data_IF_793465581316
#
_entry.id   IF_793465581316
#
_cell.length_a   1.000
_cell.length_b   1.000
_cell.length_c   1.000
_cell.angle_alpha   90.00
_cell.angle_beta   90.00
_cell.angle_gamma   90.00
#
_symmetry.space_group_name_H-M   'P 1'
#
loop_
_entity.id
_entity.type
_entity.pdbx_description
1 polymer ?
#
# COMPACT_ATOMS: atom_id res chain seq x y z
N UNK A 1 -2.01 -1.88 -26.61
CA UNK A 1 -1.72 -0.74 -25.58
C UNK A 1 -2.22 -1.25 -24.53
N UNK A 2 -1.35 -1.16 -23.41
CA UNK A 2 -2.39 -1.48 -22.05
C UNK A 2 -2.32 -0.42 -21.41
N UNK A 3 -3.36 0.06 -20.88
CA UNK A 3 -4.02 1.34 -20.63
C UNK A 3 -3.11 1.12 -19.00
N UNK A 4 -2.37 2.35 -18.81
CA UNK A 4 -2.01 2.56 -16.80
C UNK A 4 -3.35 2.79 -16.60
N UNK A 5 -3.93 2.21 -15.85
CA UNK A 5 -5.22 2.73 -15.39
C UNK A 5 -5.31 4.18 -14.52
N UNK A 6 -5.74 5.24 -14.98
CA UNK A 6 -5.80 6.55 -14.17
C UNK A 6 -7.08 6.54 -14.15
N UNK A 7 -7.88 7.29 -12.71
CA UNK A 7 -8.96 7.88 -12.92
C UNK A 7 -8.99 8.91 -12.38
N UNK A 8 -9.26 10.26 -13.13
CA UNK A 8 -9.40 11.46 -12.51
C UNK A 8 -7.68 11.99 -12.72
N UNK A 9 -7.80 13.51 -11.84
CA UNK A 9 -6.30 13.97 -11.85
C UNK A 9 -5.90 14.19 -10.38
N UNK A 10 -4.46 13.39 -9.67
CA UNK A 10 -3.78 13.65 -8.81
C UNK A 10 -3.39 14.83 -8.66
N UNK A 11 -3.52 15.55 -7.41
CA UNK A 11 -3.03 16.88 -6.56
C UNK A 11 -1.83 17.61 -7.11
N UNK A 12 -1.32 16.42 -7.82
CA UNK A 12 0.32 16.42 -8.09
C UNK A 12 0.70 16.04 -9.74
N UNK A 13 1.74 16.68 -10.00
CA UNK A 13 2.08 16.12 -11.21
C UNK A 13 3.59 14.85 -11.13
N UNK A 14 4.21 14.22 -12.06
CA UNK A 14 5.48 13.02 -11.81
C UNK A 14 6.52 13.86 -11.69
N UNK A 15 6.69 15.48 -11.51
CA UNK A 15 7.77 16.26 -11.73
C UNK A 15 7.72 16.78 -10.02
N UNK A 16 6.51 16.86 -9.39
CA UNK A 16 6.53 17.50 -7.93
C UNK A 16 7.34 16.15 -7.13
N UNK A 17 6.60 14.50 -7.48
CA UNK A 17 7.03 13.95 -6.94
C UNK A 17 8.65 13.68 -7.38
N UNK A 18 9.46 13.16 -8.29
CA UNK A 18 11.16 13.96 -8.34
C UNK A 18 11.49 14.30 -7.49
N UNK A 19 11.48 15.65 -7.46
CA UNK A 19 11.97 17.16 -6.72
C UNK A 19 11.96 16.53 -5.25
N UNK A 20 11.13 15.76 -5.09
CA UNK A 20 11.23 15.71 -3.17
C UNK A 20 11.61 14.56 -2.57
N UNK A 21 12.32 13.73 -3.84
CA UNK A 21 13.55 12.45 -3.56
C UNK A 21 14.93 13.16 -2.44
N UNK A 22 15.15 13.74 -2.60
CA UNK A 22 16.43 14.61 -2.34
C UNK A 22 16.22 14.58 -0.14
N UNK A 23 14.91 15.06 -0.13
CA UNK A 23 14.42 15.66 0.89
C UNK A 23 14.30 14.86 1.71
N UNK A 24 13.43 13.72 1.30
CA UNK A 24 13.01 12.39 2.21
C UNK A 24 14.88 11.74 2.11
N UNK A 25 15.52 12.06 1.45
CA UNK A 25 17.05 10.83 1.86
C UNK A 25 17.85 10.90 3.49
N UNK A 26 17.49 12.07 3.87
CA UNK A 26 18.13 13.03 5.02
C UNK A 26 17.20 12.50 5.75
N UNK A 27 16.17 12.64 5.82
CA UNK A 27 15.36 12.24 6.99
C UNK A 27 15.34 10.25 6.62
N UNK A 28 15.24 9.66 5.78
CA UNK A 28 15.56 8.21 5.87
C UNK A 28 16.75 7.87 6.65
N UNK A 29 17.92 8.57 6.55
CA UNK A 29 19.02 8.27 7.54
C UNK A 29 18.80 8.80 8.70
N UNK A 30 17.93 9.49 9.60
CA UNK A 30 17.68 9.91 10.91
C UNK A 30 16.82 8.85 11.35
N UNK A 31 16.46 7.12 10.66
CA UNK A 31 15.04 6.45 11.10
C UNK A 31 16.14 6.00 12.05
N UNK A 32 14.34 5.91 13.59
CA UNK A 32 15.00 4.89 14.84
C UNK A 32 15.45 3.03 14.17
N UNK A 33 14.20 2.64 13.37
CA UNK A 33 14.90 1.38 13.14
C UNK A 33 15.28 1.36 12.04
N UNK A 34 16.64 0.73 11.80
CA UNK A 34 17.57 0.55 10.93
C UNK A 34 16.96 -0.55 10.06
N UNK A 35 16.63 -2.19 10.83
CA UNK A 35 16.40 -3.02 10.37
C UNK A 35 14.62 -3.07 10.80
N UNK A 36 14.12 -3.25 9.27
CA UNK A 36 12.80 -3.04 9.35
C UNK A 36 12.04 -4.53 8.51
N UNK A 37 12.93 -5.40 8.41
CA UNK A 37 12.39 -6.25 7.90
C UNK A 37 10.96 -6.65 7.85
N UNK A 38 10.11 -6.97 6.81
CA UNK A 38 8.81 -6.85 7.25
C UNK A 38 7.36 -6.02 6.53
N UNK A 39 8.40 -4.92 6.90
CA UNK A 39 7.88 -3.23 7.49
C UNK A 39 8.13 -2.67 5.73
N UNK A 40 8.25 -1.35 5.59
CA UNK A 40 8.08 -0.16 4.74
C UNK A 40 9.64 -0.10 4.57
N UNK A 41 9.89 0.38 3.38
CA UNK A 41 11.17 0.70 3.21
C UNK A 41 11.14 1.82 2.29
N UNK A 42 12.15 2.28 2.38
CA UNK A 42 12.48 3.51 0.95
C UNK A 42 11.45 4.19 -0.19
N UNK A 43 11.19 2.95 -0.83
CA UNK A 43 10.39 3.50 -1.93
C UNK A 43 8.73 3.68 -1.27
N UNK A 44 8.09 3.23 -0.67
CA UNK A 44 7.04 3.31 -0.02
C UNK A 44 7.23 4.63 1.07
N UNK A 45 8.13 4.55 1.63
CA UNK A 45 8.04 5.66 2.79
C UNK A 45 8.40 6.73 2.10
N UNK A 46 8.94 7.12 0.65
CA UNK A 46 9.29 8.31 -0.18
C UNK A 46 8.13 8.25 -0.16
N UNK A 47 6.92 7.20 -1.09
CA UNK A 47 5.76 7.74 -1.42
C UNK A 47 4.84 8.04 -0.61
N UNK A 48 4.56 7.71 0.38
CA UNK A 48 3.69 8.17 1.64
C UNK A 48 4.05 9.08 2.65
N UNK A 49 5.17 9.38 2.31
CA UNK A 49 5.63 10.81 2.75
C UNK A 49 5.46 12.03 1.92
N UNK A 50 5.56 12.15 0.51
CA UNK A 50 5.35 12.96 -0.48
C UNK A 50 3.75 12.86 -0.50
N UNK A 51 2.98 11.94 -0.01
CA UNK A 51 1.43 12.32 -0.67
C UNK A 51 1.18 13.15 0.81
N UNK A 52 1.68 12.72 2.12
CA UNK A 52 1.65 13.28 3.42
C UNK A 52 1.53 14.58 2.72
N UNK A 53 2.98 14.77 2.32
CA UNK A 53 3.21 16.72 2.04
C UNK A 53 2.38 17.58 1.36
N UNK A 54 1.91 16.55 0.12
CA UNK A 54 1.17 17.28 -0.88
C UNK A 54 -0.15 17.34 -0.23
N UNK A 55 -0.68 16.53 0.59
CA UNK A 55 -2.16 16.69 1.25
C UNK A 55 -2.68 17.40 2.55
N UNK A 56 -1.47 17.46 3.12
CA UNK A 56 -1.51 17.88 4.53
C UNK A 56 -2.65 17.84 5.82
N UNK A 57 -2.84 16.52 5.56
CA UNK A 57 -4.22 16.16 6.23
C UNK A 57 -4.12 16.51 7.98
N UNK A 58 -4.99 16.68 8.46
CA UNK A 58 -5.01 17.26 9.97
C UNK A 58 -4.93 15.84 11.07
N UNK A 59 -5.69 14.57 10.22
CA UNK A 59 -5.56 13.43 10.47
C UNK A 59 -4.97 12.20 9.67
N UNK A 60 -4.20 11.18 10.16
CA UNK A 60 -3.55 9.84 10.00
C UNK A 60 -3.94 8.65 10.51
N UNK A 61 -5.12 8.16 9.78
CA UNK A 61 -5.02 6.60 10.66
C UNK A 61 -4.14 5.64 9.56
N UNK A 62 -3.19 5.22 10.22
CA UNK A 62 -2.10 4.25 9.87
C UNK A 62 -2.94 2.85 10.39
N UNK A 63 -3.30 1.97 9.46
CA UNK A 63 -3.69 0.39 9.50
C UNK A 63 -2.77 -0.47 9.28
N UNK A 64 -2.10 -0.74 10.02
CA UNK A 64 -0.88 -1.73 9.84
C UNK A 64 0.56 -0.78 10.42
N UNK A 65 0.42 -1.51 11.33
CA UNK A 65 2.31 -0.70 12.07
C UNK A 65 3.54 -0.85 12.20
N UNK A 66 3.22 -2.40 12.51
CA UNK A 66 4.22 -3.77 12.76
C UNK A 66 5.37 -2.83 13.65
N UNK A 67 6.53 -2.50 12.92
CA UNK A 67 7.36 -1.56 14.06
C UNK A 67 7.44 -0.50 14.58
N UNK A 68 6.37 0.25 13.99
CA UNK A 68 6.45 1.47 14.37
C UNK A 68 7.04 2.71 13.57
N UNK A 69 7.44 2.13 12.33
CA UNK A 69 8.75 3.08 11.66
C UNK A 69 7.77 3.83 10.34
N UNK A 70 6.57 3.52 9.87
CA UNK A 70 5.28 3.93 9.10
C UNK A 70 5.15 4.96 10.00
N UNK A 71 4.44 4.55 11.16
CA UNK A 71 4.14 6.11 12.44
C UNK A 71 5.53 6.95 12.50
N UNK A 72 6.61 6.65 12.96
CA UNK A 72 7.75 7.81 12.96
C UNK A 72 7.68 8.60 11.68
N UNK A 73 7.46 7.59 10.49
CA UNK A 73 7.64 8.82 9.36
C UNK A 73 6.42 9.83 9.24
N UNK A 74 4.93 9.24 9.17
CA UNK A 74 4.13 10.15 8.97
C UNK A 74 3.91 11.37 10.22
N UNK A 75 4.54 11.12 11.44
CA UNK A 75 4.99 12.28 12.37
C UNK A 75 5.93 13.30 12.10
N UNK A 76 6.87 13.09 11.15
CA UNK A 76 7.91 13.59 10.59
C UNK A 76 7.08 14.78 9.44
N UNK A 77 6.51 13.59 8.26
CA UNK A 77 5.64 14.28 7.81
C UNK A 77 4.93 15.21 7.68
N UNK A 78 3.87 14.85 9.09
CA UNK A 78 2.52 16.17 9.28
C UNK A 78 3.26 16.12 10.46
N UNK A 79 4.19 17.07 11.17
CA UNK A 79 4.09 17.27 12.59
C UNK A 79 2.63 17.70 13.50
N UNK A 80 1.60 18.64 13.04
CA UNK A 80 0.31 18.99 13.22
C UNK A 80 -0.34 18.22 13.17
N UNK A 81 -0.48 16.59 12.70
CA UNK A 81 -1.85 16.24 12.07
C UNK A 81 -1.57 15.03 13.55
N UNK A 82 -2.91 15.01 13.61
CA UNK A 82 -2.98 13.67 14.79
C UNK A 82 -2.93 12.74 13.97
N UNK A 83 -2.11 11.40 15.02
CA UNK A 83 -2.14 9.70 14.78
C UNK A 83 -3.17 8.94 15.01
N UNK A 84 -3.64 8.27 14.39
CA UNK A 84 -4.24 7.10 14.93
C UNK A 84 -3.99 5.65 14.23
N UNK A 85 -3.08 4.96 15.30
CA UNK A 85 -2.12 3.44 14.49
C UNK A 85 -3.10 2.20 15.17
N UNK A 86 -3.67 1.31 14.27
CA UNK A 86 -4.04 0.16 14.23
C UNK A 86 -3.42 -0.90 13.67
N UNK A 87 -3.40 -1.94 15.00
CA UNK A 87 -2.49 -2.70 14.46
C UNK A 87 -2.96 -4.38 15.91
N UNK A 88 -3.92 -5.18 15.40
CA UNK A 88 -4.10 -6.77 16.22
C UNK A 88 -2.77 -6.61 17.52
N UNK A 89 -1.46 -6.39 16.93
CA UNK A 89 -0.02 -6.34 17.63
C UNK A 89 0.87 -5.21 18.44
N UNK A 90 0.32 -4.76 19.26
CA UNK A 90 1.18 -3.84 19.60
C UNK A 90 2.65 -4.06 20.25
N UNK A 91 2.63 -5.54 20.62
CA UNK A 91 3.55 -5.84 21.32
C UNK A 91 4.90 -5.67 20.60
N UNK A 92 5.18 -5.65 18.97
CA UNK A 92 6.06 -5.36 17.97
C UNK A 92 6.38 -4.35 18.12
N UNK A 93 6.06 -2.89 18.63
CA UNK A 93 6.28 -1.55 18.32
C UNK A 93 7.50 -1.06 19.05
N UNK A 94 8.42 -1.20 18.19
CA UNK A 94 9.81 -0.45 18.60
C UNK A 94 10.22 0.58 18.64
N UNK A 95 9.29 1.89 17.99
CA UNK A 95 8.75 3.16 17.87
C UNK A 95 7.18 3.80 18.37
N UNK A 96 7.21 4.20 19.39
CA UNK A 96 5.81 4.60 19.25
C UNK A 96 5.71 6.16 20.21
N UNK A 97 5.00 6.79 19.28
CA UNK A 97 4.94 8.34 19.26
C UNK A 97 3.90 8.47 20.37
N UNK A 98 4.05 9.03 20.96
CA UNK A 98 3.78 10.24 22.10
C UNK A 98 2.08 10.68 21.64
N UNK A 99 2.14 11.12 20.69
CA UNK A 99 0.80 11.95 19.94
C UNK A 99 0.32 11.00 19.44
N UNK A 100 0.54 9.83 19.10
CA UNK A 100 -0.61 8.76 18.51
C UNK A 100 -1.42 8.18 19.24
N UNK A 101 -2.48 8.21 19.01
CA UNK A 101 -3.71 6.91 19.53
C UNK A 101 -3.55 5.57 18.84
N UNK A 102 -3.13 4.58 20.05
CA UNK A 102 -3.30 2.86 19.36
C UNK A 102 -4.32 2.13 19.98
N UNK A 103 -5.15 1.34 19.16
CA UNK A 103 -5.95 0.54 19.07
C UNK A 103 -5.96 -0.69 17.97
N UNK A 104 -6.15 -1.90 19.02
CA UNK A 104 -5.95 -3.18 18.44
C UNK A 104 -7.29 -3.86 18.01
N UNK A 105 -8.28 -2.63 17.65
CA UNK A 105 -9.23 -2.99 17.18
C UNK A 105 -9.44 -2.93 15.58
N UNK A 106 -10.26 -3.55 14.50
CA UNK A 106 -9.87 -3.21 13.47
C UNK A 106 -10.63 -2.02 12.83
N UNK A 107 -10.10 -1.39 11.82
CA UNK A 107 -10.48 0.14 11.40
C UNK A 107 -12.07 0.44 11.03
N UNK A 108 -12.97 -0.53 10.84
CA UNK A 108 -14.60 -0.93 10.53
C UNK A 108 -15.13 -0.99 12.03
N UNK A 109 -14.19 -0.63 13.57
CA UNK A 109 -14.83 -1.01 14.53
C UNK A 109 -14.43 0.01 15.40
N UNK A 110 -13.84 1.11 14.94
CA UNK A 110 -13.77 2.15 15.82
C UNK A 110 -14.37 3.75 15.33
N UNK A 111 -15.21 4.25 16.55
CA UNK A 111 -15.99 5.46 16.12
C UNK A 111 -15.10 6.39 15.44
N UNK A 112 -15.04 6.97 14.66
CA UNK A 112 -14.12 8.26 13.35
C UNK A 112 -15.08 9.66 13.51
N UNK A 113 -16.46 9.89 14.48
CA UNK A 113 -17.21 10.37 14.17
C UNK A 113 -16.86 11.78 14.88
N UNK A 114 -15.68 11.69 15.36
CA UNK A 114 -15.23 13.16 16.17
C UNK A 114 -13.21 13.83 15.02
N UNK A 115 -13.45 13.06 14.00
CA UNK A 115 -12.79 13.33 12.96
C UNK A 115 -13.31 13.76 11.57
N UNK A 116 -12.46 15.42 11.47
CA UNK A 116 -12.79 15.55 9.64
C UNK A 116 -12.24 14.91 8.70
N UNK A 117 -13.41 14.31 8.51
CA UNK A 117 -13.35 12.93 7.92
C UNK A 117 -12.80 13.04 6.27
N UNK A 118 -12.71 14.54 5.77
CA UNK A 118 -12.45 14.83 4.53
C UNK A 118 -11.00 15.85 4.23
N UNK A 119 -10.36 15.54 5.45
CA UNK A 119 -8.79 16.11 6.06
C UNK A 119 -8.29 14.93 6.68
N UNK A 120 -9.09 13.70 6.37
CA UNK A 120 -8.14 12.54 7.20
C UNK A 120 -7.79 11.84 6.33
N UNK A 121 -6.30 10.98 5.66
CA UNK A 121 -5.73 10.63 5.01
C UNK A 121 -5.62 9.52 5.74
N UNK A 122 -6.44 7.93 5.14
CA UNK A 122 -6.15 6.77 5.82
C UNK A 122 -5.57 5.93 4.83
N UNK A 123 -3.80 5.32 6.05
CA UNK A 123 -3.12 4.71 5.12
C UNK A 123 -3.08 2.98 5.39
N UNK A 124 -3.67 2.28 4.26
CA UNK A 124 -3.57 0.62 4.76
C UNK A 124 -2.40 -0.68 4.62
N UNK A 125 -1.81 -0.61 5.49
CA UNK A 125 -0.94 -1.25 4.93
C UNK A 125 -1.39 -3.05 6.13
N UNK A 126 -2.34 -2.87 6.12
CA UNK A 126 -2.67 -4.21 7.05
C UNK A 126 -3.45 -5.37 6.41
N UNK A 127 -2.56 -5.15 4.99
CA UNK A 127 -3.10 -6.67 4.31
C UNK A 127 -4.36 -7.74 4.03
N UNK A 128 -5.38 -6.89 4.21
CA UNK A 128 -7.14 -7.02 4.26
C UNK A 128 -7.42 -6.44 2.64
N UNK A 129 -8.51 -7.08 2.55
CA UNK A 129 -9.34 -7.21 1.43
C UNK A 129 -9.47 -5.17 1.38
N UNK A 130 -8.71 -4.41 -0.25
CA UNK A 130 -8.35 -3.44 -0.54
C UNK A 130 -9.72 -2.91 -0.87
N UNK A 131 -10.60 -3.63 -1.08
CA UNK A 131 -12.03 -3.20 -2.31
C UNK A 131 -13.18 -3.05 -1.07
N UNK A 132 -12.84 -4.15 -0.27
CA UNK A 132 -14.23 -4.18 1.56
C UNK A 132 -13.53 -2.60 2.48
N UNK A 133 -11.97 -2.57 2.30
CA UNK A 133 -11.61 -1.43 2.80
C UNK A 133 -12.20 -0.04 2.16
N UNK A 134 -12.10 -0.20 0.84
CA UNK A 134 -12.90 1.35 0.30
C UNK A 134 -14.80 1.36 0.79
N UNK A 135 -15.29 0.76 0.64
CA UNK A 135 -16.80 0.74 0.60
C UNK A 135 -16.25 0.84 2.46
N UNK A 136 -15.82 0.45 3.56
CA UNK A 136 -16.13 0.79 4.96
C UNK A 136 -15.37 2.20 4.76
N UNK A 137 -14.25 2.65 4.22
CA UNK A 137 -14.16 4.40 4.53
C UNK A 137 -15.01 5.57 3.89
N UNK A 138 -15.50 4.73 2.46
CA UNK A 138 -16.62 5.44 1.78
C UNK A 138 -17.93 5.49 3.08
N UNK A 139 -18.32 4.47 3.19
CA UNK A 139 -19.53 4.48 4.65
C UNK A 139 -19.36 5.29 5.70
N UNK A 140 -18.28 5.50 5.98
CA UNK A 140 -17.71 6.66 6.95
C UNK A 140 -17.84 8.01 6.72
N UNK A 141 -17.42 8.01 5.31
CA UNK A 141 -17.13 9.02 4.49
C UNK A 141 -15.70 10.16 4.23
N UNK A 142 -14.73 9.24 4.43
CA UNK A 142 -13.37 9.36 4.59
C UNK A 142 -13.18 9.79 2.65
N UNK A 143 -12.31 10.55 2.55
CA UNK A 143 -12.11 10.75 1.23
C UNK A 143 -10.71 10.12 0.68
N UNK A 144 -9.51 10.57 1.51
CA UNK A 144 -8.40 9.93 1.17
C UNK A 144 -7.95 8.49 1.14
N UNK A 145 -7.43 8.05 0.63
CA UNK A 145 -7.15 6.87 1.56
C UNK A 145 -5.79 6.47 0.23
N UNK A 146 -4.61 5.72 0.59
CA UNK A 146 -3.47 4.94 0.35
C UNK A 146 -3.50 3.44 0.76
N UNK A 147 -3.09 2.88 0.12
CA UNK A 147 -2.88 1.28 0.09
C UNK A 147 -1.27 0.91 -0.51
N UNK A 148 -0.96 0.60 0.42
CA UNK A 148 0.60 0.10 0.32
C UNK A 148 1.05 -0.44 -0.72
N UNK A 149 0.15 -2.05 -0.46
CA UNK A 149 -0.01 -3.11 -1.66
C UNK A 149 -0.84 -2.96 -3.05
N UNK A 150 -0.38 -2.98 -3.91
CA UNK A 150 -1.74 -2.51 -4.76
C UNK A 150 -1.69 -3.63 -5.75
N UNK A 151 -0.84 -4.95 -5.49
CA UNK A 151 -0.41 -6.53 -5.92
C UNK A 151 -1.21 -6.31 -7.62
N UNK A 152 -0.51 -6.47 -8.45
CA UNK A 152 -1.25 -7.17 -9.54
C UNK A 152 -2.34 -8.59 -9.86
N UNK A 153 -2.72 -8.72 -10.73
CA UNK A 153 -3.41 -10.66 -10.75
C UNK A 153 -2.18 -11.46 -10.44
N UNK A 154 -2.44 -12.63 -9.84
CA UNK A 154 -2.05 -13.60 -9.53
C UNK A 154 -0.71 -13.42 -8.62
N UNK A 155 -0.62 -12.36 -8.58
CA UNK A 155 0.63 -11.79 -7.65
C UNK A 155 0.03 -11.08 -5.80
N UNK A 156 0.52 -11.16 -4.50
CA UNK A 156 0.28 -10.77 -3.50
C UNK A 156 -1.00 -12.01 -3.07
N UNK A 157 -1.09 -11.72 -1.62
CA UNK A 157 -2.16 -12.66 -0.82
C UNK A 157 -3.47 -12.13 -0.33
N UNK A 158 -3.77 -11.08 -1.01
CA UNK A 158 -5.13 -10.26 -0.61
C UNK A 158 -5.97 -9.83 -2.07
N UNK A 159 -6.72 -9.49 -1.73
CA UNK A 159 -7.80 -8.39 -3.04
C UNK A 159 -7.49 -7.03 -2.92
N UNK A 160 -6.52 -6.82 -4.42
CA UNK A 160 -5.98 -5.14 -4.16
C UNK A 160 -7.31 -4.51 -4.94
N UNK A 161 -6.71 -2.82 -4.68
CA UNK A 161 -8.12 -2.30 -6.44
C UNK A 161 -7.33 -2.62 -7.18
N UNK A 162 -6.21 -2.83 -7.97
CA UNK A 162 -5.31 -3.48 -8.90
C UNK A 162 -6.17 -4.55 -9.89
N UNK A 163 -5.99 -5.62 -8.88
CA UNK A 163 -6.89 -6.65 -8.97
C UNK A 163 -8.19 -6.70 -9.46
N UNK A 164 -8.96 -5.64 -8.50
CA UNK A 164 -10.17 -5.27 -8.90
C UNK A 164 -10.55 -4.53 -10.17
N UNK A 165 -9.59 -3.57 -10.79
CA UNK A 165 -9.83 -3.16 -12.10
C UNK A 165 -8.98 -4.22 -12.84
N UNK A 166 -8.66 -4.98 -12.75
CA UNK A 166 -8.45 -5.90 -13.92
C UNK A 166 -9.28 -7.07 -13.78
N UNK A 167 -10.94 -6.82 -13.41
CA UNK A 167 -11.63 -7.49 -13.48
C UNK A 167 -11.22 -9.24 -13.04
N UNK A 168 -9.81 -9.56 -12.10
CA UNK A 168 -9.24 -10.21 -11.86
C UNK A 168 -10.39 -11.11 -10.84
N UNK A 169 -11.12 -10.72 -9.95
CA UNK A 169 -11.80 -11.40 -8.75
C UNK A 169 -11.03 -11.27 -7.55
N UNK A 170 -10.96 -11.87 -6.79
CA UNK A 170 -10.21 -12.43 -5.64
C UNK A 170 -9.29 -13.74 -6.33
N UNK A 171 -8.31 -13.60 -6.31
CA UNK A 171 -7.44 -15.28 -6.73
C UNK A 171 -6.94 -15.05 -5.60
N UNK A 172 -6.51 -15.62 -5.05
CA UNK A 172 -6.03 -16.33 -3.34
C UNK A 172 -4.81 -17.33 -4.81
N UNK A 173 -3.55 -16.79 -4.68
CA UNK A 173 -2.74 -17.72 -5.02
C UNK A 173 -1.69 -17.54 -3.80
N UNK A 174 -1.41 -19.11 -3.47
CA UNK A 174 -0.31 -18.92 -2.05
C UNK A 174 0.84 -18.46 -2.38
N UNK A 175 1.65 -17.57 -2.12
CA UNK A 175 2.72 -16.68 -2.21
C UNK A 175 3.57 -17.94 -2.49
N UNK A 176 4.30 -17.92 -3.58
CA UNK A 176 5.05 -18.62 -4.67
C UNK A 176 6.62 -18.97 -3.38
N UNK A 177 6.04 -19.70 -2.51
CA UNK A 177 7.49 -20.60 -1.91
C UNK A 177 7.39 -21.64 -2.61
N UNK A 178 8.56 -21.40 -4.09
CA UNK A 178 9.06 -22.81 -4.48
C UNK A 178 9.77 -24.04 -3.60
N UNK A 179 9.28 -24.20 -2.59
CA UNK A 179 10.16 -24.63 -2.03
C UNK A 179 9.18 -25.99 -1.89
N UNK A 180 9.86 -27.58 -2.59
CA UNK A 180 9.42 -28.73 -2.46
C UNK A 180 8.08 -29.22 -0.90
N UNK A 181 8.69 -28.40 -0.19
CA UNK A 181 8.00 -28.62 1.44
C UNK A 181 6.42 -27.90 1.16
N UNK A 182 6.85 -26.57 0.33
CA UNK A 182 5.15 -25.91 0.46
C UNK A 182 4.67 -26.83 -0.85
N UNK A 183 4.90 -26.83 -1.61
CA UNK A 183 4.27 -28.07 -2.62
C UNK A 183 3.85 -29.35 -2.36
N UNK A 184 4.00 -29.80 -1.27
CA UNK A 184 3.76 -31.15 -0.41
C UNK A 184 2.82 -30.85 0.54
N UNK A 185 2.75 -29.77 1.25
CA UNK A 185 1.88 -28.93 2.32
C UNK A 185 0.77 -29.06 1.29
N UNK A 186 0.68 -28.19 0.10
CA UNK A 186 -0.42 -27.71 -0.78
C UNK A 186 -1.11 -28.95 -1.17
N UNK A 187 -0.43 -30.01 -1.61
CA UNK A 187 -0.66 -31.54 -2.22
C UNK A 187 -2.00 -32.03 -1.05
N UNK A 188 -0.96 -32.00 0.58
CA UNK A 188 -1.25 -32.72 1.44
C UNK A 188 -2.88 -32.15 2.13
N UNK A 189 -3.00 -30.53 1.70
CA UNK A 189 -4.02 -29.76 2.15
C UNK A 189 -5.39 -30.06 1.08
N UNK A 190 -5.10 -30.50 -0.04
CA UNK A 190 -5.64 -30.38 -1.37
C UNK A 190 -6.54 -32.07 -0.92
N UNK A 191 -5.88 -33.18 -0.81
CA UNK A 191 -6.38 -34.23 -0.24
C UNK A 191 -7.06 -34.33 0.98
N UNK A 192 -6.97 -33.18 1.86
CA UNK A 192 -8.06 -33.53 3.17
C UNK A 192 -8.95 -32.58 3.39
N UNK A 193 -9.70 -32.25 2.08
CA UNK A 193 -10.54 -31.38 2.11
C UNK A 193 -10.89 -29.92 3.13
N UNK A 194 -10.08 -29.63 3.02
CA UNK A 194 -10.28 -28.35 4.17
C UNK A 194 -10.59 -27.48 3.01
N UNK A 195 -11.81 -26.98 3.57
CA UNK A 195 -13.08 -26.08 2.63
C UNK A 195 -12.54 -24.68 2.55
N UNK A 196 -11.39 -24.29 3.21
CA UNK A 196 -10.72 -23.19 3.66
C UNK A 196 -9.60 -22.72 2.70
N UNK A 197 -9.22 -23.83 1.50
CA UNK A 197 -8.32 -23.54 0.44
C UNK A 197 -9.09 -24.08 -1.04
N UNK A 198 -10.29 -24.46 -1.05
CA UNK A 198 -10.85 -24.47 -2.24
C UNK A 198 -10.18 -23.11 -3.02
N UNK A 199 -9.61 -23.60 -4.25
CA UNK A 199 -9.49 -22.43 -5.20
C UNK A 199 -10.75 -22.17 -5.75
N UNK A 200 -11.46 -21.25 -5.81
CA UNK A 200 -12.04 -21.07 -6.42
C UNK A 200 -12.03 -20.27 -7.19
N UNK A 201 -11.83 -20.55 -8.95
CA UNK A 201 -11.59 -19.72 -9.85
C UNK A 201 -12.59 -18.61 -10.20
N UNK A 202 -12.42 -17.58 -9.51
CA UNK A 202 -13.99 -16.17 -9.54
C UNK A 202 -13.52 -16.07 -10.52
N UNK A 203 -14.99 -16.16 -11.17
CA UNK A 203 -15.05 -15.20 -12.47
C UNK A 203 -15.09 -13.61 -12.83
N UNK A 204 -14.44 -13.21 -13.71
CA UNK A 204 -14.03 -12.06 -13.53
C UNK A 204 -15.38 -11.71 -13.44
N UNK A 205 -14.83 -10.14 -12.26
CA UNK A 205 -15.97 -9.59 -11.50
C UNK A 205 -15.90 -8.20 -12.22
N UNK A 206 -16.49 -7.48 -13.32
CA UNK A 206 -16.84 -6.38 -13.38
C UNK A 206 -17.81 -5.44 -12.72
N UNK A 207 -18.11 -6.24 -11.59
CA UNK A 207 -19.50 -5.13 -10.52
C UNK A 207 -17.99 -4.33 -9.81
N UNK A 208 -16.98 -5.40 -9.18
CA UNK A 208 -16.03 -4.86 -8.18
C UNK A 208 -15.69 -3.06 -8.92
N UNK A 209 -15.29 -3.21 -10.04
CA UNK A 209 -14.61 -2.22 -11.45
C UNK A 209 -15.65 -1.20 -11.72
N UNK A 210 -16.95 -1.51 -11.73
CA UNK A 210 -17.94 -0.47 -11.86
C UNK A 210 -18.39 0.53 -10.45
N UNK A 211 -18.23 -0.39 -9.39
CA UNK A 211 -18.60 0.25 -8.22
C UNK A 211 -17.30 1.44 -7.84
N UNK A 212 -15.74 0.77 -8.17
CA UNK A 212 -14.59 1.94 -7.72
C UNK A 212 -14.45 3.17 -8.78
N UNK A 213 -15.26 2.68 -10.45
CA UNK A 213 -15.20 3.71 -11.35
C UNK A 213 -16.13 4.63 -10.85
N UNK A 214 -17.60 4.32 -10.33
CA UNK A 214 -18.17 5.32 -10.07
C UNK A 214 -17.86 6.06 -8.57
N UNK A 215 -17.48 5.52 -7.49
CA UNK A 215 -17.16 5.93 -6.55
C UNK A 215 -15.50 6.95 -6.21
N UNK A 216 -15.02 6.76 -6.97
CA UNK A 216 -13.45 7.23 -7.08
C UNK A 216 -13.67 8.69 -7.62
N UNK A 217 -12.84 9.77 -7.30
CA UNK A 217 -12.44 10.91 -8.01
C UNK A 217 -11.00 10.76 -8.59
N UNK A 218 -10.20 10.52 -7.53
CA UNK A 218 -9.36 9.89 -8.41
C UNK A 218 -8.61 8.46 -8.28
N UNK A 219 -7.89 7.79 -8.93
CA UNK A 219 -7.33 6.55 -8.99
C UNK A 219 -5.69 7.12 -9.11
N UNK A 220 -4.70 6.71 -8.54
CA UNK A 220 -3.53 7.10 -9.19
C UNK A 220 -2.78 6.25 -8.53
N UNK A 221 -2.02 5.35 -9.19
CA UNK A 221 -0.84 4.60 -8.92
C UNK A 221 0.80 5.12 -8.59
N UNK A 222 1.59 5.15 -8.02
CA UNK A 222 3.04 5.78 -7.46
C UNK A 222 3.59 5.28 -8.34
N UNK A 223 4.28 5.81 -9.32
CA UNK A 223 5.60 5.41 -9.98
C UNK A 223 6.94 4.94 -8.87
N UNK A 224 7.37 3.86 -8.97
CA UNK A 224 8.17 3.65 -8.18
C UNK A 224 10.31 4.41 -8.48
N UNK A 225 10.51 5.02 -7.51
CA UNK A 225 11.32 5.15 -7.63
C UNK A 225 12.47 4.68 -8.58
N UNK A 226 12.88 3.58 -8.55
CA UNK A 226 13.48 2.92 -9.58
C UNK A 226 12.72 1.28 -9.84
N UNK A 227 12.80 0.82 -10.79
CA UNK A 227 12.46 -0.40 -11.19
C UNK A 227 13.15 -1.85 -10.67
N UNK A 228 13.00 -2.49 -9.91
CA UNK A 228 13.47 -3.97 -10.05
C UNK A 228 12.69 -4.98 -10.71
N UNK A 229 13.46 -6.26 -11.52
CA UNK A 229 13.43 -7.19 -12.06
C UNK A 229 11.92 -8.15 -11.45
N UNK A 230 12.21 -7.96 -9.89
CA UNK A 230 11.05 -8.76 -9.21
C UNK A 230 11.04 -8.07 -7.72
N UNK A 231 10.15 -7.88 -7.13
CA UNK A 231 9.91 -7.48 -5.80
C UNK A 231 10.52 -8.72 -4.96
N UNK A 232 10.92 -8.14 -3.61
CA UNK A 232 11.61 -9.15 -2.25
C UNK A 232 10.58 -10.38 -2.19
N UNK A 233 9.51 -10.74 -2.37
CA UNK A 233 9.00 -11.99 -2.66
C UNK A 233 8.93 -12.95 -3.87
N UNK A 234 9.70 -11.98 -4.74
CA UNK A 234 9.99 -13.35 -6.29
C UNK A 234 8.40 -12.47 -6.96
N UNK A 235 7.91 -11.60 -6.90
CA UNK A 235 7.04 -10.97 -7.88
C UNK A 235 7.42 -10.55 -8.97
N UNK A 236 7.18 -10.75 -10.12
CA UNK A 236 7.36 -10.13 -11.56
C UNK A 236 6.64 -9.17 -11.50
N UNK A 237 7.06 -7.47 -12.22
CA UNK A 237 6.37 -6.75 -13.15
C UNK A 237 5.85 -8.01 -14.18
N UNK A 238 4.21 -7.21 -14.07
CA UNK A 238 3.60 -7.80 -15.31
C UNK A 238 3.25 -6.50 -16.04
N UNK A 239 4.13 -6.03 -16.62
CA UNK A 239 4.14 -5.20 -17.87
C UNK A 239 3.48 -5.56 -19.19
N UNK A 240 3.12 -7.02 -19.39
CA UNK A 240 2.09 -7.04 -20.64
C UNK A 240 0.62 -6.54 -20.32
N UNK A 241 0.03 -7.66 -18.90
CA UNK A 241 -1.28 -7.24 -18.82
C UNK A 241 -1.45 -6.08 -18.18
N UNK A 242 -1.24 -5.06 -16.94
CA UNK A 242 -0.96 -4.19 -16.49
C UNK A 242 0.36 -3.71 -16.42
N UNK A 243 0.42 -2.18 -16.83
CA UNK A 243 1.56 -1.26 -17.22
C UNK A 243 1.60 -0.87 -14.99
N UNK A 244 2.67 -1.44 -14.79
CA UNK A 244 2.80 -0.50 -13.82
C UNK A 244 3.86 0.91 -14.35
N UNK A 245 3.25 2.20 -13.37
CA UNK A 245 3.65 3.11 -13.99
C UNK A 245 5.32 3.42 -14.30
N UNK A 246 6.01 4.12 -15.29
CA UNK A 246 7.57 4.12 -15.64
C UNK A 246 8.05 4.58 -14.32
N UNK A 247 9.14 3.88 -13.82
CA UNK A 247 10.05 4.32 -12.69
C UNK A 247 10.62 6.11 -12.84
N UNK A 248 10.25 6.49 -11.64
CA UNK A 248 11.20 8.02 -11.80
C UNK A 248 12.45 8.17 -12.34
N UNK A 249 13.03 7.14 -11.57
CA UNK A 249 14.71 7.48 -12.37
C UNK A 249 15.28 5.79 -13.00
N UNK A 250 16.05 6.26 -14.10
CA UNK A 250 16.12 5.15 -15.05
C UNK A 250 17.99 4.58 -14.36
N UNK A 251 18.85 5.99 -14.01
CA UNK A 251 20.36 5.99 -13.51
C UNK A 251 20.34 6.43 -12.09
N UNK A 252 21.45 5.92 -11.06
CA UNK A 252 21.98 6.90 -10.38
C UNK A 252 22.70 7.84 -11.06
N UNK A 253 22.33 9.20 -10.38
CA UNK A 253 22.92 10.69 -10.98
C UNK A 253 23.49 11.15 -9.95
N UNK A 254 23.04 10.88 -8.69
CA UNK A 254 23.04 11.59 -7.37
C UNK A 254 23.17 10.09 -6.38
N UNK A 255 24.41 10.36 -5.16
CA UNK A 255 24.73 9.68 -4.11
C UNK A 255 23.56 9.25 -3.22
N UNK A 256 22.93 10.13 -2.72
CA UNK A 256 21.83 9.38 -2.50
C UNK A 256 20.32 9.01 -2.86
N UNK A 257 20.44 8.99 -4.45
CA UNK A 257 19.61 7.74 -4.99
C UNK A 257 20.09 6.81 -5.28
N UNK A 258 21.04 6.42 -4.38
CA UNK A 258 21.38 4.72 -5.03
C UNK A 258 20.55 3.92 -3.84
N UNK A 259 20.03 4.53 -2.44
CA UNK A 259 19.56 3.94 -1.47
C UNK A 259 18.08 3.59 -2.08
N UNK A 260 17.54 4.32 -2.84
CA UNK A 260 16.07 3.83 -3.75
C UNK A 260 16.60 3.15 -4.59
N UNK A 261 17.64 2.42 -5.08
CA UNK A 261 18.16 1.70 -6.25
C UNK A 261 18.25 0.60 -5.34
N UNK A 262 19.12 0.21 -4.39
CA UNK A 262 19.36 -0.71 -3.58
C UNK A 262 17.74 -1.28 -3.10
N UNK A 263 17.19 -0.61 -2.76
CA UNK A 263 16.05 -1.33 -2.13
C UNK A 263 14.67 -1.18 -3.16
N UNK A 264 15.11 -1.66 -4.36
CA UNK A 264 13.59 -1.15 -5.21
C UNK A 264 12.96 -2.61 -5.51
N UNK A 265 13.62 -3.52 -5.06
CA UNK A 265 12.82 -4.50 -4.83
C UNK A 265 11.60 -5.07 -3.30
N UNK A 266 11.95 -3.66 -2.42
CA UNK A 266 10.70 -3.32 -1.77
C UNK A 266 9.55 -2.69 -1.81
N UNK A 267 9.07 -2.04 -3.30
CA UNK A 267 8.20 -1.43 -3.84
C UNK A 267 6.96 -2.82 -4.37
N UNK A 268 5.79 -2.57 -4.02
CA UNK A 268 4.69 -3.75 -4.03
C UNK A 268 3.40 -2.80 -4.70
N UNK A 269 3.64 -2.20 -5.64
CA UNK A 269 2.83 -1.18 -6.39
C UNK A 269 1.50 -0.38 -4.96
N UNK A 270 2.31 0.93 -4.88
CA UNK A 270 1.34 1.86 -3.52
C UNK A 270 0.39 2.91 -4.93
N UNK A 271 -0.87 2.68 -4.02
CA UNK A 271 -1.71 3.30 -4.92
C UNK A 271 -2.51 4.71 -3.99
N UNK A 272 -2.73 5.70 -4.31
CA UNK A 272 -3.64 6.78 -3.98
C UNK A 272 -5.36 6.49 -4.18
N UNK A 273 -6.25 7.07 -3.65
CA UNK A 273 -7.40 7.09 -3.74
C UNK A 273 -7.58 8.27 -3.06
N UNK A 274 -8.89 9.25 -3.92
CA UNK A 274 -9.67 9.94 -3.30
C UNK A 274 -11.26 9.11 -3.62
N UNK A 275 -12.21 9.02 -2.68
CA UNK A 275 -13.45 9.26 -2.99
C UNK A 275 -14.27 10.14 -3.38
N UNK A 276 -15.46 9.91 -3.81
CA UNK A 276 -15.92 11.00 -4.20
C UNK A 276 -17.29 11.30 -3.24
#
# INVERSE_FOLDING_TARGET
MSNIMILGQAPWTREDVIVKLEELSSLYDDRPIRDNTGGLHSPHMFLSWFALQALQPKAIIESGVWRGLGTWFFERACPEAQLYCIDPNLDHIQYRSNRAKYFKRDFSTIDWSDLSLDKTLVFFDDHQDAYQRVQTAKLFGFKHLMFQDNYTRLQGNYYSLKKAFMHSGFNYTPAHSQSLQARLKRKAGALLDIAEYQYREILPNEIDTKYLRQNFEVYYEFPPPFKAERTRWGDRWDDENYRTPEPLLNSVEKGYQQRFKDEADHYTWMCYVKLR
#
